data_IF_200997129685
#
_entry.id   IF_200997129685
#
_cell.length_a   1.000
_cell.length_b   1.000
_cell.length_c   1.000
_cell.angle_alpha   90.00
_cell.angle_beta   90.00
_cell.angle_gamma   90.00
#
_symmetry.space_group_name_H-M   'P 1'
#
loop_
_entity.id
_entity.type
_entity.pdbx_description
1 polymer ?
#
# COMPACT_ATOMS: atom_id res chain seq x y z
N UNK A 1 4.36 21.37 1.28
CA UNK A 1 5.11 22.18 2.40
C UNK A 1 6.16 23.14 1.75
N UNK A 2 6.20 24.26 2.18
CA UNK A 2 7.05 24.80 2.12
C UNK A 2 7.59 25.88 3.20
N UNK A 3 8.12 26.16 4.04
CA UNK A 3 8.63 26.79 5.09
C UNK A 3 7.63 27.01 6.04
N UNK A 4 6.97 25.23 5.96
CA UNK A 4 5.82 24.65 7.58
C UNK A 4 4.19 25.19 6.93
N UNK A 5 3.85 25.94 5.73
CA UNK A 5 2.87 26.43 5.10
C UNK A 5 2.42 25.66 3.67
N UNK A 6 1.35 25.65 3.76
CA UNK A 6 0.54 25.00 2.52
C UNK A 6 0.71 25.54 1.03
N UNK A 7 1.05 24.69 -0.08
CA UNK A 7 1.54 25.62 -1.12
C UNK A 7 1.03 24.21 -2.53
N UNK A 8 1.03 25.54 -3.30
CA UNK A 8 0.25 24.35 -4.54
C UNK A 8 1.76 24.41 -5.57
N UNK A 9 2.19 23.71 -6.39
CA UNK A 9 2.92 23.68 -7.86
C UNK A 9 1.87 24.42 -9.00
N UNK A 10 2.48 25.17 -9.04
CA UNK A 10 1.72 26.29 -10.32
C UNK A 10 2.55 25.58 -11.47
N UNK A 11 3.68 25.26 -11.83
CA UNK A 11 4.37 25.65 -12.80
C UNK A 11 5.84 24.69 -12.47
N UNK A 12 6.54 23.55 -13.24
CA UNK A 12 7.71 23.27 -13.25
C UNK A 12 8.80 23.75 -14.23
N UNK A 13 9.96 24.59 -13.76
CA UNK A 13 10.68 25.39 -14.71
C UNK A 13 11.63 24.57 -14.75
N UNK A 14 12.38 23.68 -14.16
CA UNK A 14 13.38 22.69 -14.23
C UNK A 14 13.39 21.50 -13.28
N UNK A 15 14.25 20.68 -13.74
CA UNK A 15 14.19 19.43 -13.02
C UNK A 15 14.55 19.71 -11.43
N UNK A 16 15.08 20.43 -10.96
CA UNK A 16 15.28 21.17 -9.88
C UNK A 16 14.57 22.20 -9.12
N UNK A 17 14.08 23.53 -10.09
CA UNK A 17 13.38 24.47 -9.94
C UNK A 17 11.89 24.24 -10.09
N UNK A 18 11.16 24.58 -9.17
CA UNK A 18 9.29 24.42 -9.50
C UNK A 18 9.09 25.70 -8.60
N UNK A 19 7.82 26.65 -9.33
CA UNK A 19 7.30 27.56 -9.00
C UNK A 19 6.29 27.33 -8.12
N UNK A 20 5.62 27.68 -6.84
CA UNK A 20 5.07 27.17 -6.11
C UNK A 20 4.14 28.29 -5.66
N UNK A 21 2.93 28.13 -5.36
CA UNK A 21 1.86 29.41 -4.66
C UNK A 21 1.45 29.09 -3.10
N UNK A 22 1.78 29.68 -2.50
CA UNK A 22 1.50 29.91 -1.52
C UNK A 22 -0.25 29.75 -1.19
N UNK A 23 -1.07 28.92 -0.42
CA UNK A 23 -2.70 28.85 -0.17
C UNK A 23 -2.63 30.20 0.79
N UNK A 24 -1.97 30.40 1.55
CA UNK A 24 -1.94 31.43 2.86
C UNK A 24 -2.20 33.02 2.11
N UNK A 25 -0.97 32.78 1.74
CA UNK A 25 -0.74 34.29 1.23
C UNK A 25 -0.90 35.00 -0.77
N UNK A 26 -1.14 33.63 -1.23
CA UNK A 26 -1.74 33.54 -2.63
C UNK A 26 -0.07 33.87 -3.64
N UNK A 27 1.08 33.94 -2.53
CA UNK A 27 2.73 34.87 -3.38
C UNK A 27 2.75 33.29 -3.85
N UNK A 28 3.74 33.82 -4.70
CA UNK A 28 4.39 32.98 -5.95
C UNK A 28 5.93 32.85 -5.53
N UNK A 29 6.47 31.64 -5.12
CA UNK A 29 7.83 31.87 -4.83
C UNK A 29 8.46 30.39 -6.06
N UNK A 30 9.58 31.00 -6.51
CA UNK A 30 10.40 29.64 -7.25
C UNK A 30 11.42 29.16 -6.18
N UNK A 31 11.31 28.06 -5.99
CA UNK A 31 12.45 27.37 -5.14
C UNK A 31 13.05 26.54 -5.43
N UNK A 32 13.85 25.89 -4.80
CA UNK A 32 14.59 24.24 -5.11
C UNK A 32 13.57 23.54 -4.63
N UNK A 33 13.45 22.07 -5.56
CA UNK A 33 12.97 20.93 -5.06
C UNK A 33 13.20 20.18 -3.54
N UNK A 34 14.41 20.88 -3.24
CA UNK A 34 14.37 20.15 -2.15
C UNK A 34 14.30 20.94 -0.71
N UNK A 35 13.64 22.12 -1.16
CA UNK A 35 13.35 23.06 -0.25
C UNK A 35 11.58 22.58 0.40
N UNK A 36 11.31 22.10 -0.42
CA UNK A 36 9.85 21.16 -0.23
C UNK A 36 9.59 19.78 0.13
N UNK A 37 9.07 19.66 1.44
CA UNK A 37 8.27 18.58 1.82
C UNK A 37 7.31 18.06 1.29
N UNK A 38 6.63 16.94 0.84
CA UNK A 38 5.23 16.23 0.72
C UNK A 38 4.09 17.24 1.92
N UNK A 39 3.07 17.36 1.77
CA UNK A 39 1.94 17.47 2.28
C UNK A 39 1.69 16.04 2.76
N UNK A 40 2.23 15.49 3.66
CA UNK A 40 1.47 13.99 4.51
C UNK A 40 0.45 13.84 4.89
N UNK A 41 -0.60 14.08 4.14
CA UNK A 41 -1.95 13.85 4.87
C UNK A 41 -2.08 12.61 5.27
N UNK A 42 -1.24 11.99 6.64
CA UNK A 42 -2.01 10.93 7.50
C UNK A 42 -3.60 11.04 6.95
N UNK A 43 -3.84 10.47 5.66
CA UNK A 43 -4.41 9.49 5.02
C UNK A 43 -4.89 8.38 6.60
N UNK A 44 -5.41 8.88 7.71
CA UNK A 44 -6.20 7.87 8.19
C UNK A 44 -6.49 7.00 6.93
N UNK A 45 -6.42 6.39 6.32
CA UNK A 45 -6.42 4.99 5.69
C UNK A 45 -7.45 4.79 6.98
N UNK A 46 -8.91 4.78 6.47
CA UNK A 46 -9.68 4.85 7.69
C UNK A 46 -10.31 3.14 7.31
N UNK A 47 -9.30 2.15 7.89
CA UNK A 47 -8.91 0.88 7.85
C UNK A 47 -10.14 -0.26 8.91
N UNK A 48 -11.35 -0.27 7.86
CA UNK A 48 -12.38 -0.79 9.41
C UNK A 48 -11.72 -1.53 9.99
N UNK A 49 -12.11 -1.76 11.13
CA UNK A 49 -11.73 -2.26 12.23
C UNK A 49 -11.66 -3.61 11.71
N UNK A 50 -10.77 -4.46 12.03
CA UNK A 50 -10.42 -5.81 11.75
C UNK A 50 -11.91 -6.59 11.87
N UNK A 51 -12.54 -6.27 12.76
CA UNK A 51 -14.10 -6.95 13.24
C UNK A 51 -15.13 -6.21 12.21
N UNK A 52 -15.38 -5.27 11.60
CA UNK A 52 -16.25 -4.83 10.22
C UNK A 52 -16.05 -5.38 9.06
N UNK A 53 -15.18 -6.62 8.71
CA UNK A 53 -15.31 -6.99 7.51
C UNK A 53 -16.57 -8.02 7.38
N UNK A 54 -17.60 -7.58 6.35
CA UNK A 54 -18.72 -8.52 5.89
C UNK A 54 -18.26 -9.85 5.59
N UNK A 55 -19.26 -10.94 6.11
CA UNK A 55 -18.88 -12.71 5.36
C UNK A 55 -18.55 -12.57 3.82
N UNK A 56 -18.98 -11.16 3.23
CA UNK A 56 -19.02 -11.27 1.34
C UNK A 56 -17.71 -11.18 1.26
N UNK A 57 -17.20 -10.01 1.86
CA UNK A 57 -15.71 -9.41 1.80
C UNK A 57 -14.60 -10.37 2.69
N UNK A 58 -15.06 -11.20 3.72
CA UNK A 58 -14.35 -12.24 4.03
C UNK A 58 -14.00 -13.67 2.86
N UNK A 59 -15.07 -13.88 2.58
CA UNK A 59 -15.27 -14.51 1.26
C UNK A 59 -13.79 -14.38 0.11
N UNK A 60 -14.43 -13.12 -0.34
CA UNK A 60 -13.20 -12.23 -1.68
C UNK A 60 -11.65 -12.62 -1.39
N UNK A 61 -11.88 -11.81 0.15
CA UNK A 61 -10.36 -11.64 0.88
C UNK A 61 -9.54 -13.31 0.85
N UNK A 62 -10.38 -14.59 1.47
CA UNK A 62 -9.71 -15.99 1.50
C UNK A 62 -9.67 -16.21 -0.09
N UNK A 63 -10.34 -15.73 -0.62
CA UNK A 63 -9.99 -16.81 -2.26
C UNK A 63 -8.73 -15.82 -2.57
N UNK A 64 -8.40 -14.27 -2.55
CA UNK A 64 -7.46 -13.49 -3.51
C UNK A 64 -6.45 -14.09 -2.30
N UNK A 65 -6.39 -14.48 -0.83
CA UNK A 65 -5.18 -14.84 -0.30
C UNK A 65 -5.34 -16.40 -0.99
N UNK A 66 -5.51 -17.43 -0.99
CA UNK A 66 -5.50 -18.93 -1.65
C UNK A 66 -4.66 -18.72 -3.00
N UNK A 67 -5.28 -17.76 -3.56
CA UNK A 67 -4.18 -17.60 -5.14
C UNK A 67 -3.24 -17.33 -4.72
N UNK A 68 -2.54 -16.11 -4.20
CA UNK A 68 -1.77 -15.42 -3.72
C UNK A 68 -0.80 -16.19 -3.35
N UNK A 69 -1.36 -17.19 -1.56
CA UNK A 69 -0.56 -18.39 -1.11
C UNK A 69 -0.10 -18.89 -2.51
N UNK A 70 -0.76 -19.59 -3.18
CA UNK A 70 -0.13 -21.18 -4.00
C UNK A 70 0.66 -20.61 -4.77
N UNK A 71 0.66 -19.56 -5.34
CA UNK A 71 1.64 -18.82 -6.37
C UNK A 71 3.21 -18.93 -5.43
N UNK A 72 3.01 -18.19 -4.05
CA UNK A 72 4.15 -17.85 -3.79
C UNK A 72 4.70 -18.70 -3.10
N UNK A 73 3.93 -20.16 -2.41
CA UNK A 73 4.77 -21.36 -1.66
C UNK A 73 5.43 -21.94 -2.66
N UNK A 74 4.72 -22.09 -4.24
CA UNK A 74 5.01 -23.11 -5.24
C UNK A 74 6.08 -22.54 -6.08
N UNK A 75 6.34 -21.25 -6.11
CA UNK A 75 7.31 -20.14 -6.67
C UNK A 75 7.10 -20.26 -8.17
N UNK A 76 6.06 -19.98 -8.38
CA UNK A 76 5.16 -20.28 -9.92
C UNK A 76 5.56 -19.10 -10.69
N UNK A 77 5.85 -19.31 -11.96
CA UNK A 77 6.49 -18.58 -12.77
C UNK A 77 5.29 -17.72 -13.60
N UNK A 78 5.73 -16.81 -14.93
CA UNK A 78 4.73 -16.02 -15.30
C UNK A 78 3.81 -16.99 -16.01
N UNK A 79 4.24 -18.04 -17.04
CA UNK A 79 3.42 -18.71 -18.22
C UNK A 79 2.08 -19.23 -16.63
N UNK A 80 2.61 -19.75 -15.83
CA UNK A 80 2.15 -20.72 -14.57
C UNK A 80 0.99 -19.22 -13.97
N UNK A 81 0.91 -18.00 -14.05
CA UNK A 81 0.26 -17.24 -13.48
C UNK A 81 -0.29 -16.82 -14.39
N UNK A 82 -0.41 -16.58 -15.26
CA UNK A 82 -1.41 -16.23 -16.55
C UNK A 82 -2.54 -17.62 -17.05
N UNK A 83 -2.15 -18.77 -16.72
CA UNK A 83 -2.94 -19.81 -16.65
C UNK A 83 -4.04 -19.68 -15.30
N UNK A 84 -3.29 -19.74 -14.29
CA UNK A 84 -3.92 -19.27 -13.03
C UNK A 84 -4.82 -17.91 -13.15
N UNK A 85 -4.79 -17.04 -13.78
CA UNK A 85 -5.54 -15.93 -14.29
C UNK A 85 -6.93 -16.18 -15.04
N UNK A 86 -6.58 -16.80 -16.34
CA UNK A 86 -7.24 -17.45 -17.05
C UNK A 86 -8.05 -18.21 -16.80
N UNK A 87 -7.85 -19.55 -15.40
CA UNK A 87 -8.53 -20.21 -14.67
C UNK A 87 -9.64 -19.70 -13.68
N UNK A 88 -9.24 -18.57 -13.50
CA UNK A 88 -9.79 -17.39 -12.22
C UNK A 88 -10.77 -16.49 -12.99
N UNK A 89 -10.70 -16.25 -14.40
CA UNK A 89 -11.19 -15.39 -14.93
C UNK A 89 -10.53 -14.01 -14.63
N UNK A 90 -9.56 -13.92 -14.47
CA UNK A 90 -8.62 -12.64 -13.84
C UNK A 90 -8.21 -12.01 -14.53
N UNK A 91 -7.50 -10.82 -14.90
CA UNK A 91 -6.57 -10.54 -15.59
C UNK A 91 -5.17 -10.69 -14.91
N UNK A 92 -4.33 -11.25 -15.38
CA UNK A 92 -2.71 -10.93 -15.24
C UNK A 92 -1.94 -10.11 -13.86
N UNK A 93 -2.08 -8.93 -14.51
CA UNK A 93 -1.67 -7.55 -14.20
C UNK A 93 -2.37 -7.86 -12.07
N UNK A 94 -3.99 -8.36 -12.36
CA UNK A 94 -4.70 -8.41 -11.14
C UNK A 94 -3.80 -8.42 -9.53
N UNK A 95 -3.09 -9.76 -10.38
CA UNK A 95 -2.68 -11.23 -9.34
C UNK A 95 -0.95 -10.59 -9.36
N UNK A 96 -0.34 -9.66 -10.25
CA UNK A 96 0.72 -9.08 -10.13
C UNK A 96 0.85 -8.18 -9.05
N UNK A 97 -0.85 -7.11 -9.02
CA UNK A 97 -0.93 -6.31 -8.11
C UNK A 97 -0.96 -7.11 -6.53
N UNK A 98 -1.84 -7.73 -6.48
CA UNK A 98 -2.16 -8.69 -5.40
C UNK A 98 -0.54 -9.12 -4.58
N UNK A 99 0.05 -9.52 -5.53
CA UNK A 99 1.60 -9.99 -4.82
C UNK A 99 2.59 -9.07 -4.92
N UNK A 100 2.43 -7.85 -5.21
CA UNK A 100 3.16 -6.35 -5.16
C UNK A 100 3.08 -5.90 -3.71
N UNK A 101 1.28 -6.10 -3.57
CA UNK A 101 1.10 -5.73 -1.91
C UNK A 101 1.47 -6.08 -0.96
N UNK A 102 1.27 -7.57 -1.44
CA UNK A 102 1.45 -8.72 -0.17
C UNK A 102 3.21 -8.48 0.11
N UNK A 103 4.27 -8.51 -1.00
CA UNK A 103 5.29 -8.33 -0.38
C UNK A 103 6.08 -7.00 0.10
N UNK A 104 5.37 -5.48 -0.32
CA UNK A 104 6.13 -4.45 -0.06
C UNK A 104 4.98 -4.62 1.91
N UNK A 105 4.01 -5.10 2.22
CA UNK A 105 3.08 -5.43 3.39
C UNK A 105 4.20 -5.98 4.43
N UNK A 106 4.69 -7.20 4.22
CA UNK A 106 5.81 -8.24 4.76
C UNK A 106 6.75 -7.45 4.84
N UNK A 107 7.40 -6.57 3.84
CA UNK A 107 8.71 -5.61 4.08
C UNK A 107 8.21 -4.52 5.64
N UNK A 108 7.20 -3.76 5.29
CA UNK A 108 6.65 -3.11 6.04
C UNK A 108 6.93 -4.01 7.75
N UNK A 109 5.77 -5.19 7.80
CA UNK A 109 5.75 -5.95 9.29
C UNK A 109 7.26 -5.98 9.45
N UNK A 110 8.12 -6.63 8.94
CA UNK A 110 9.23 -7.14 8.89
C UNK A 110 10.51 -6.18 9.41
N UNK A 111 10.32 -5.06 9.04
CA UNK A 111 11.06 -3.50 9.16
C UNK A 111 10.99 -3.39 10.90
N UNK A 112 9.22 -3.63 11.40
CA UNK A 112 8.88 -2.94 12.54
C UNK A 112 9.54 -4.36 13.08
N UNK A 113 10.37 -4.44 13.40
CA UNK A 113 11.24 -5.57 15.11
C UNK A 113 11.30 -4.67 15.73
N UNK A 114 10.97 -3.93 16.79
CA UNK A 114 11.00 -3.54 18.19
C UNK A 114 11.62 -4.57 18.72
N UNK A 115 12.48 -4.21 19.53
CA UNK A 115 13.52 -4.98 20.14
C UNK A 115 12.60 -5.71 21.58
N UNK A 116 11.21 -6.55 21.34
CA UNK A 116 10.44 -6.49 22.76
C UNK A 116 11.21 -8.06 22.74
N UNK A 117 12.03 -8.29 24.61
CA UNK A 117 12.09 -9.61 25.38
C UNK A 117 10.23 -9.16 25.45
N UNK A 118 10.49 -11.42 25.38
CA UNK A 118 8.66 -10.85 25.94
C UNK A 118 8.15 -12.54 24.68
N UNK A 119 8.14 -13.28 25.28
CA UNK A 119 7.28 -14.57 24.61
C UNK A 119 5.63 -14.56 24.92
N UNK A 120 5.23 -13.84 23.82
CA UNK A 120 3.60 -14.07 23.69
C UNK A 120 3.38 -14.58 22.36
N UNK A 121 2.45 -15.99 22.85
CA UNK A 121 1.92 -17.09 21.61
C UNK A 121 1.51 -16.67 20.80
N UNK A 122 1.21 -17.43 19.58
CA UNK A 122 0.34 -17.51 18.37
C UNK A 122 -0.49 -16.33 17.74
N UNK A 123 -0.71 -15.05 18.28
CA UNK A 123 -1.47 -13.86 18.16
C UNK A 123 -1.11 -13.10 16.92
N UNK A 124 0.38 -13.33 16.62
CA UNK A 124 1.12 -12.24 15.52
C UNK A 124 0.59 -12.56 13.99
N UNK A 125 0.53 -14.18 14.11
CA UNK A 125 0.81 -14.61 12.78
C UNK A 125 -1.12 -14.37 12.00
N UNK A 126 -2.21 -14.89 12.81
CA UNK A 126 -3.12 -14.72 12.34
C UNK A 126 -3.90 -13.32 12.16
N UNK A 127 -3.73 -12.51 13.32
CA UNK A 127 -3.53 -10.75 12.80
C UNK A 127 -2.89 -10.10 11.10
N UNK A 128 -1.12 -11.08 11.16
CA UNK A 128 -1.04 -10.67 9.67
C UNK A 128 -1.26 -11.16 8.64
N UNK A 129 -2.20 -12.15 8.60
CA UNK A 129 -2.59 -12.90 7.70
C UNK A 129 -4.30 -11.98 7.69
N UNK A 130 -4.86 -11.60 8.68
CA UNK A 130 -6.45 -11.07 8.48
C UNK A 130 -5.64 -9.73 7.92
N UNK A 131 -4.94 -8.52 8.36
CA UNK A 131 -4.54 -7.53 7.56
C UNK A 131 -4.06 -7.51 6.32
N UNK A 132 -3.57 -8.36 5.88
CA UNK A 132 -2.44 -8.91 4.79
C UNK A 132 -4.08 -9.27 3.24
N UNK A 133 -5.32 -9.80 4.30
CA UNK A 133 -6.18 -10.04 3.50
C UNK A 133 -7.80 -8.65 3.18
N UNK A 134 -7.10 -7.68 4.10
CA UNK A 134 -7.88 -6.35 4.22
C UNK A 134 -7.50 -6.00 3.45
N UNK A 135 -6.09 -5.67 3.00
CA UNK A 135 -5.44 -5.11 1.93
C UNK A 135 -5.49 -5.62 0.87
N UNK A 136 -5.88 -6.49 0.56
CA UNK A 136 -6.08 -7.50 -0.74
C UNK A 136 -7.68 -6.95 -1.16
N UNK A 137 -8.49 -6.85 -0.28
CA UNK A 137 -9.99 -6.02 -0.63
C UNK A 137 -9.72 -5.04 -1.40
N UNK A 138 -9.08 -3.99 -1.05
CA UNK A 138 -9.10 -2.71 -1.43
C UNK A 138 -8.91 -2.46 -2.71
N UNK A 139 -7.83 -3.32 -3.43
CA UNK A 139 -7.37 -3.10 -5.12
C UNK A 139 -8.02 -4.40 -5.76
N UNK A 140 -9.39 -3.41 -6.57
CA UNK A 140 -9.59 -3.88 -7.67
C UNK A 140 -9.76 -2.68 -8.41
#
# INVERSE_FOLDING_TARGET
MYKDNPAIIIKIVDVNLISLQMLTSNIIYTVERKEISPLIKEEEENIPSLEILTDNEWKIANYRYDIVKHIVDNKLRTPQIKEIAKKHNIHFSTIYRWINISLKWISYCTCRKEKTGGKTKAGSITTLIKSLMILLLRFT
#
